data_IF_297470932014
#
_entry.id   IF_297470932014
#
_cell.length_a   1.000
_cell.length_b   1.000
_cell.length_c   1.000
_cell.angle_alpha   90.00
_cell.angle_beta   90.00
_cell.angle_gamma   90.00
#
_symmetry.space_group_name_H-M   'P 1'
#
loop_
_entity.id
_entity.type
_entity.pdbx_description
1 polymer ?
#
# COMPACT_ATOMS: atom_id res chain seq x y z
N UNK A 1 50.61 33.73 5.40
CA UNK A 1 49.15 34.88 5.17
C UNK A 1 48.71 34.15 3.98
N UNK A 2 47.75 33.34 3.44
CA UNK A 2 47.07 33.20 2.43
C UNK A 2 46.40 32.44 2.72
N UNK A 3 45.00 32.74 2.94
CA UNK A 3 43.62 32.18 3.16
C UNK A 3 43.17 32.01 1.92
N UNK A 4 42.95 30.49 1.61
CA UNK A 4 41.98 30.14 0.00
C UNK A 4 41.26 29.22 0.92
N UNK A 5 39.96 29.67 0.99
CA UNK A 5 38.74 28.40 0.97
C UNK A 5 38.64 27.42 0.01
N UNK A 6 38.33 26.45 0.44
CA UNK A 6 37.55 25.67 -0.91
C UNK A 6 36.80 24.45 -0.34
N UNK A 7 35.49 24.95 -1.02
CA UNK A 7 34.09 24.95 -0.46
C UNK A 7 33.86 23.25 -0.27
N UNK A 8 33.09 22.97 0.71
CA UNK A 8 32.60 21.34 1.04
C UNK A 8 31.49 20.92 -0.71
N UNK A 9 32.44 20.03 -0.69
CA UNK A 9 31.82 19.41 -2.12
C UNK A 9 30.81 17.94 -1.11
N UNK A 10 29.45 18.52 -0.78
CA UNK A 10 28.28 17.64 -0.38
C UNK A 10 27.99 16.94 -1.92
N UNK A 11 28.42 15.67 -2.36
CA UNK A 11 27.88 15.24 -3.18
C UNK A 11 26.32 14.47 -2.89
N UNK A 12 25.50 15.29 -3.39
CA UNK A 12 24.08 14.62 -3.30
C UNK A 12 24.09 13.22 -4.03
N UNK A 13 23.72 12.46 -3.23
CA UNK A 13 23.22 11.10 -3.38
C UNK A 13 21.95 11.27 -3.56
N UNK A 14 21.63 11.21 -5.30
CA UNK A 14 20.29 11.35 -5.40
C UNK A 14 20.36 10.59 -7.05
N UNK A 15 19.40 9.06 -7.12
CA UNK A 15 19.28 8.75 -8.39
C UNK A 15 18.20 8.33 -7.58
N UNK A 16 17.06 8.96 -7.70
CA UNK A 16 15.83 8.89 -8.30
C UNK A 16 15.66 9.03 -9.41
N UNK A 17 15.44 7.94 -10.43
CA UNK A 17 14.74 7.93 -12.09
C UNK A 17 13.60 8.32 -11.64
N UNK A 18 12.74 8.70 -12.02
CA UNK A 18 11.75 9.40 -12.23
C UNK A 18 10.91 8.05 -13.11
N UNK A 19 10.98 7.50 -12.64
CA UNK A 19 9.62 6.43 -13.38
C UNK A 19 8.59 6.93 -12.59
N UNK A 20 6.95 6.27 -13.39
CA UNK A 20 5.98 6.55 -12.31
C UNK A 20 6.00 5.49 -11.71
N UNK A 21 5.83 5.27 -10.27
CA UNK A 21 5.64 4.31 -9.11
C UNK A 21 5.08 2.91 -9.61
N UNK A 22 5.37 2.26 -10.30
CA UNK A 22 4.59 1.18 -10.82
C UNK A 22 3.56 0.76 -9.23
N UNK A 23 2.17 0.49 -9.54
CA UNK A 23 1.61 0.69 -8.22
C UNK A 23 1.73 -1.08 -7.34
N UNK A 24 2.07 -1.09 -6.25
CA UNK A 24 2.48 -2.81 -5.80
C UNK A 24 1.31 -3.70 -6.04
N UNK A 25 1.49 -4.97 -6.54
CA UNK A 25 0.69 -6.14 -6.19
C UNK A 25 -0.52 -5.25 -5.50
N UNK A 26 -0.47 -5.09 -3.97
CA UNK A 26 -1.54 -4.85 -3.32
C UNK A 26 -2.17 -3.07 -3.71
N UNK A 27 -1.42 -2.52 -3.88
CA UNK A 27 -2.16 -0.92 -4.52
C UNK A 27 -3.09 -1.19 -5.70
N UNK A 28 -2.83 -1.82 -6.89
CA UNK A 28 -3.47 -2.43 -7.69
C UNK A 28 -4.97 -3.30 -7.37
N UNK A 29 -4.71 -4.30 -6.76
CA UNK A 29 -5.55 -5.10 -6.37
C UNK A 29 -6.67 -4.65 -5.38
N UNK A 30 -6.44 -3.67 -4.38
CA UNK A 30 -6.80 -2.56 -3.63
C UNK A 30 -7.65 -1.73 -3.95
N UNK A 31 -6.80 -0.87 -5.31
CA UNK A 31 -7.64 0.11 -6.28
C UNK A 31 -8.66 -0.45 -7.00
N UNK A 32 -9.06 -2.12 -7.41
CA UNK A 32 -10.03 -2.56 -7.67
C UNK A 32 -11.43 -2.69 -6.77
N UNK A 33 -10.68 -3.60 -5.43
CA UNK A 33 -11.41 -4.08 -4.10
C UNK A 33 -12.11 -2.65 -3.79
N UNK A 34 -11.70 -1.30 -4.21
CA UNK A 34 -12.46 -0.38 -3.26
C UNK A 34 -13.08 0.66 -4.21
N UNK A 35 -12.71 0.17 -5.83
CA UNK A 35 -13.57 0.96 -6.50
C UNK A 35 -15.00 1.71 -6.43
N UNK A 36 -15.84 1.28 -5.92
CA UNK A 36 -17.24 1.74 -5.20
C UNK A 36 -17.54 1.65 -3.84
N UNK A 37 -16.33 1.71 -3.14
CA UNK A 37 -16.15 2.14 -1.30
C UNK A 37 -16.36 3.16 -1.09
N UNK A 38 -17.70 4.00 -0.50
CA UNK A 38 -18.23 4.86 -0.05
C UNK A 38 -17.20 5.72 0.94
N UNK A 39 -16.52 5.26 1.38
CA UNK A 39 -15.41 5.65 2.37
C UNK A 39 -13.68 5.09 1.46
N UNK A 40 -13.15 5.79 0.68
CA UNK A 40 -12.36 5.17 -0.52
C UNK A 40 -11.53 5.02 0.14
N UNK A 41 -10.54 5.69 1.42
CA UNK A 41 -9.78 6.17 1.82
C UNK A 41 -9.34 4.89 3.09
N UNK A 42 -10.67 4.79 3.76
CA UNK A 42 -10.85 3.65 4.85
C UNK A 42 -10.78 2.08 4.29
N UNK A 43 -11.38 2.34 3.01
CA UNK A 43 -11.20 0.57 2.23
C UNK A 43 -9.74 0.42 2.04
N UNK A 44 -9.06 1.26 0.93
CA UNK A 44 -8.01 1.27 0.61
C UNK A 44 -6.69 0.87 2.00
N UNK A 45 -6.59 1.54 3.24
CA UNK A 45 -5.59 1.83 4.01
C UNK A 45 -5.91 -0.38 4.79
N UNK A 46 -7.40 -0.68 5.33
CA UNK A 46 -7.43 -1.73 5.48
C UNK A 46 -7.72 -2.71 4.50
N UNK A 47 -7.30 -2.44 3.32
CA UNK A 47 -7.69 -3.40 2.51
C UNK A 47 -6.05 -3.54 2.11
N UNK A 48 -4.76 -2.64 2.03
CA UNK A 48 -3.62 -2.67 2.35
C UNK A 48 -3.06 -3.88 3.07
N UNK A 49 -3.57 -3.11 4.49
CA UNK A 49 -2.81 -3.95 5.73
C UNK A 49 -3.54 -5.58 5.35
N UNK A 50 -4.55 -5.77 5.09
CA UNK A 50 -4.96 -7.40 4.93
C UNK A 50 -4.04 -7.83 3.95
N UNK A 51 -4.33 -7.43 2.58
CA UNK A 51 -3.46 -7.62 1.46
C UNK A 51 -1.73 -7.75 1.64
N UNK A 52 -1.09 -7.05 2.72
CA UNK A 52 0.73 -7.03 3.21
C UNK A 52 0.68 -8.67 4.38
N UNK A 53 -0.74 -8.66 5.14
CA UNK A 53 -0.89 -9.81 5.99
C UNK A 53 -0.59 -10.72 4.90
N UNK A 54 -1.46 -11.00 3.99
CA UNK A 54 -2.15 -12.41 3.75
C UNK A 54 -1.80 -12.47 1.89
N UNK A 55 -1.13 -11.80 1.46
CA UNK A 55 -0.53 -11.32 0.01
C UNK A 55 -1.44 -11.65 -0.81
N UNK A 56 -2.86 -11.67 -0.81
CA UNK A 56 -3.81 -12.05 -1.61
C UNK A 56 -5.17 -10.85 -1.41
N UNK A 57 -6.19 -10.54 -2.27
CA UNK A 57 -7.19 -9.72 -2.44
C UNK A 57 -8.32 -10.52 -3.34
N UNK A 58 -9.66 -10.54 -2.57
CA UNK A 58 -10.48 -11.12 -3.51
C UNK A 58 -10.81 -10.61 -4.61
N UNK A 59 -11.57 -11.15 -5.89
CA UNK A 59 -11.81 -10.24 -7.08
C UNK A 59 -13.35 -9.44 -6.74
N UNK A 60 -13.07 -8.65 -7.22
CA UNK A 60 -14.64 -7.81 -7.54
C UNK A 60 -14.49 -6.28 -6.18
N UNK A 61 -15.53 -5.50 -6.38
CA UNK A 61 -15.64 -4.82 -5.15
C UNK A 61 -16.23 -5.28 -4.62
N UNK A 62 -16.98 -6.23 -4.12
CA UNK A 62 -17.63 -6.75 -2.53
C UNK A 62 -17.81 -8.66 -2.92
N UNK A 63 -17.99 -8.86 -2.27
CA UNK A 63 -18.18 -10.66 -1.54
C UNK A 63 -17.04 -11.38 -1.52
N UNK A 64 -16.77 -12.65 -2.37
CA UNK A 64 -15.38 -12.98 -3.23
C UNK A 64 -14.57 -13.61 -1.87
N UNK A 65 -13.96 -13.39 -0.70
CA UNK A 65 -13.60 -13.46 0.39
C UNK A 65 -13.51 -15.06 0.68
N UNK A 66 -13.92 -15.74 0.03
CA UNK A 66 -13.58 -17.43 -0.11
C UNK A 66 -12.50 -17.51 -1.17
N UNK A 67 -12.27 -16.98 -1.85
CA UNK A 67 -10.79 -16.75 -2.52
C UNK A 67 -9.80 -16.50 -2.11
N UNK A 68 -9.62 -15.46 -0.82
CA UNK A 68 -8.79 -16.13 0.00
C UNK A 68 -9.07 -15.70 1.92
N UNK A 69 -9.05 -16.86 2.21
CA UNK A 69 -9.29 -17.02 2.99
C UNK A 69 -8.72 -16.92 4.34
N UNK A 70 -7.28 -16.39 4.81
CA UNK A 70 -6.54 -15.08 5.44
C UNK A 70 -7.07 -13.83 5.47
N UNK A 71 -7.59 -13.25 4.51
CA UNK A 71 -8.30 -12.39 4.01
C UNK A 71 -9.46 -12.26 4.72
N UNK A 72 -10.27 -13.72 4.67
CA UNK A 72 -11.58 -13.00 5.02
C UNK A 72 -11.92 -13.38 6.52
N UNK A 73 -10.87 -14.16 7.00
CA UNK A 73 -10.48 -14.23 8.09
C UNK A 73 -10.08 -13.82 9.35
N UNK A 74 -9.38 -12.33 8.83
CA UNK A 74 -9.06 -11.46 9.85
C UNK A 74 -9.84 -10.67 10.44
N UNK A 75 -9.41 -10.83 11.70
CA UNK A 75 -10.60 -10.01 12.32
C UNK A 75 -9.62 -8.47 13.10
N UNK A 76 -10.67 -7.98 13.72
CA UNK A 76 -10.16 -6.32 14.43
C UNK A 76 -10.07 -7.31 16.29
N UNK A 77 -9.63 -6.17 17.39
CA UNK A 77 -9.39 -6.56 18.31
C UNK A 77 -10.65 -6.28 18.98
N UNK A 78 -11.90 -6.64 18.33
CA UNK A 78 -13.21 -6.36 18.70
C UNK A 78 -14.18 -8.04 18.14
N UNK A 79 -13.71 -8.54 17.36
CA UNK A 79 -13.85 -10.15 16.63
C UNK A 79 -14.94 -9.56 15.88
N UNK A 80 -14.91 -8.22 15.55
CA UNK A 80 -15.35 -7.99 13.57
C UNK A 80 -14.40 -8.29 12.44
N UNK A 81 -14.93 -8.67 11.30
CA UNK A 81 -14.20 -8.69 9.71
C UNK A 81 -13.56 -7.36 9.98
N UNK A 82 -12.15 -7.34 9.53
CA UNK A 82 -11.26 -6.33 9.40
C UNK A 82 -11.26 -5.72 8.04
N UNK A 83 -11.14 -6.75 7.44
CA UNK A 83 -10.67 -6.62 5.69
C UNK A 83 -12.42 -6.61 4.72
N UNK A 84 -12.03 -5.12 3.62
CA UNK A 84 -13.07 -4.70 3.23
C UNK A 84 -13.52 -6.15 2.07
#
# INVERSE_FOLDING_TARGET
MSLSFSFLQFTMAETTTADPPIPSFCDSKCGVRCANAGVKDRCLRYCGVCCQQCNCVPSGTYGNKSECPCYRDKLNSKGKPKCP
#
